data_IF_064001811593
#
_entry.id   IF_064001811593
#
_cell.length_a   1.000
_cell.length_b   1.000
_cell.length_c   1.000
_cell.angle_alpha   90.00
_cell.angle_beta   90.00
_cell.angle_gamma   90.00
#
_symmetry.space_group_name_H-M   'P 1'
#
loop_
_entity.id
_entity.type
_entity.pdbx_description
1 polymer ?
#
# COMPACT_ATOMS: atom_id res chain seq x y z
N UNK A 1 -15.41 -2.65 25.21
CA UNK A 1 -14.23 -3.52 26.01
C UNK A 1 -13.15 -3.79 24.87
N UNK A 2 -12.53 -3.39 25.13
CA UNK A 2 -11.25 -3.87 24.23
C UNK A 2 -10.80 -4.66 24.89
N UNK A 3 -10.80 -6.09 24.38
CA UNK A 3 -10.42 -7.76 24.86
C UNK A 3 -8.56 -7.79 24.84
N UNK A 4 -8.19 -7.57 25.55
CA UNK A 4 -6.88 -7.61 25.94
C UNK A 4 -6.23 -8.87 26.30
N UNK A 5 -7.37 -10.17 25.86
CA UNK A 5 -7.33 -11.34 26.55
C UNK A 5 -5.83 -12.36 25.39
N UNK A 6 -5.53 -11.49 24.47
CA UNK A 6 -4.47 -12.09 24.00
C UNK A 6 -3.11 -11.35 23.80
N UNK A 7 -3.07 -10.43 24.98
CA UNK A 7 -1.85 -9.48 25.62
C UNK A 7 -0.96 -10.04 25.81
N UNK A 8 0.01 -10.82 25.14
CA UNK A 8 1.46 -11.23 25.79
C UNK A 8 2.64 -10.62 25.11
N UNK A 9 3.89 -10.48 25.64
CA UNK A 9 4.93 -9.98 25.20
C UNK A 9 4.52 -10.99 23.51
N UNK A 10 4.64 -10.09 22.51
CA UNK A 10 4.44 -10.14 21.53
C UNK A 10 4.68 -8.90 20.97
N UNK A 11 5.02 -8.89 18.87
CA UNK A 11 5.45 -7.88 18.06
C UNK A 11 4.25 -7.30 17.39
N UNK A 12 4.18 -5.99 17.46
CA UNK A 12 3.10 -5.28 16.79
C UNK A 12 2.54 -5.57 15.25
N UNK A 13 3.26 -6.69 14.86
CA UNK A 13 2.72 -7.57 13.33
C UNK A 13 1.57 -8.06 14.02
N UNK A 14 1.61 -9.08 15.28
CA UNK A 14 0.30 -9.77 15.55
C UNK A 14 -0.74 -8.76 15.30
N UNK A 15 -0.83 -7.86 16.58
CA UNK A 15 -1.85 -7.26 16.10
C UNK A 15 -2.34 -6.27 14.78
N UNK A 16 -1.21 -6.29 14.26
CA UNK A 16 -1.60 -5.77 12.70
C UNK A 16 -2.00 -7.15 11.35
N UNK A 17 -1.55 -8.47 11.61
CA UNK A 17 -1.95 -9.02 11.02
C UNK A 17 -3.47 -9.25 11.61
N UNK A 18 -3.96 -9.30 13.10
CA UNK A 18 -5.05 -9.38 13.75
C UNK A 18 -6.32 -8.65 12.88
N UNK A 19 -5.63 -7.29 13.01
CA UNK A 19 -6.70 -6.47 12.64
C UNK A 19 -7.04 -6.30 10.97
N UNK A 20 -6.48 -6.65 10.44
CA UNK A 20 -5.83 -6.70 8.84
C UNK A 20 -6.46 -8.02 8.32
N UNK A 21 -6.67 -8.69 8.69
CA UNK A 21 -7.56 -10.11 8.82
C UNK A 21 -9.07 -9.92 8.97
N UNK A 22 -9.14 -8.91 10.34
CA UNK A 22 -10.54 -9.14 10.72
C UNK A 22 -11.19 -7.85 9.78
N UNK A 23 -10.26 -6.50 9.07
CA UNK A 23 -11.33 -5.32 8.70
C UNK A 23 -11.11 -5.01 7.49
N UNK A 24 -10.21 -5.80 6.34
CA UNK A 24 -9.75 -5.64 5.11
C UNK A 24 -10.96 -6.48 3.96
N UNK A 25 -11.05 -5.89 3.00
CA UNK A 25 -11.80 -6.10 1.86
C UNK A 25 -11.35 -7.56 1.66
N UNK A 26 -12.47 -8.94 1.11
CA UNK A 26 -11.69 -10.28 1.20
C UNK A 26 -10.93 -9.70 -0.44
N UNK A 27 -11.23 -8.71 -1.25
CA UNK A 27 -10.37 -8.63 -2.88
C UNK A 27 -8.80 -8.20 -2.08
N UNK A 28 -9.29 -7.68 -1.14
CA UNK A 28 -7.36 -7.06 -0.71
C UNK A 28 -6.61 -7.97 -0.47
N UNK A 29 -7.30 -9.53 0.23
CA UNK A 29 -6.75 -10.30 0.57
C UNK A 29 -6.23 -11.29 -0.52
N UNK A 30 -7.18 -11.31 -1.77
CA UNK A 30 -6.43 -12.24 -2.97
C UNK A 30 -5.56 -11.55 -3.50
N UNK A 31 -5.32 -9.74 -3.37
CA UNK A 31 -4.18 -9.28 -4.01
C UNK A 31 -3.25 -9.06 -2.63
N UNK A 32 -2.43 -9.91 -2.49
CA UNK A 32 -1.11 -9.36 -1.48
C UNK A 32 -0.62 -8.35 -1.72
N UNK A 33 -0.66 -7.65 -3.09
CA UNK A 33 0.58 -6.51 -3.28
C UNK A 33 -0.09 -5.31 -2.63
N UNK A 34 -1.39 -5.18 -2.54
CA UNK A 34 -2.39 -3.70 -2.29
C UNK A 34 -2.32 -4.27 -0.79
N UNK A 35 -2.80 -5.09 -0.14
CA UNK A 35 -2.45 -5.29 1.61
C UNK A 35 -0.63 -5.22 2.05
N UNK A 36 0.14 -5.94 0.80
CA UNK A 36 1.51 -4.94 1.60
C UNK A 36 1.80 -3.41 1.35
N UNK A 37 1.50 -2.98 0.56
CA UNK A 37 1.63 -1.27 0.27
C UNK A 37 0.71 -0.44 1.48
N UNK A 38 -0.28 -1.08 2.15
CA UNK A 38 -1.39 -1.00 2.85
C UNK A 38 -0.27 -1.02 4.28
N UNK A 39 -0.15 -2.22 4.77
CA UNK A 39 0.63 -2.55 5.93
C UNK A 39 1.76 -1.52 5.50
N UNK A 40 2.74 -1.00 4.62
CA UNK A 40 3.81 -0.48 4.34
C UNK A 40 3.34 1.23 5.17
N UNK A 41 2.50 1.62 4.33
CA UNK A 41 1.86 2.98 4.19
C UNK A 41 1.16 2.98 5.55
N UNK A 42 0.23 2.14 6.14
CA UNK A 42 -0.76 2.39 7.10
C UNK A 42 -0.08 2.35 8.76
N UNK A 43 0.95 1.42 8.95
CA UNK A 43 1.57 1.14 9.85
C UNK A 43 2.54 1.21 9.32
N UNK A 44 3.69 0.52 8.79
CA UNK A 44 5.45 0.20 8.94
C UNK A 44 6.23 1.29 8.53
N UNK A 45 5.52 2.24 8.30
CA UNK A 45 6.64 3.83 8.30
C UNK A 45 5.81 4.50 9.09
N UNK A 46 4.78 4.48 9.20
CA UNK A 46 4.11 5.55 10.90
C UNK A 46 4.82 4.97 12.03
N UNK A 47 4.95 3.59 12.27
CA UNK A 47 5.67 2.79 13.22
C UNK A 47 7.06 3.61 12.96
N UNK A 48 8.01 3.06 12.15
CA UNK A 48 9.02 3.48 12.02
C UNK A 48 9.90 4.96 12.38
N UNK A 49 8.73 5.54 11.54
CA UNK A 49 8.92 7.61 12.12
C UNK A 49 8.92 7.55 13.69
N UNK A 50 7.68 6.97 14.15
CA UNK A 50 7.50 7.11 15.72
C UNK A 50 8.62 6.36 16.81
N UNK A 51 9.76 5.27 16.20
CA UNK A 51 9.74 4.60 16.97
C UNK A 51 11.75 4.61 16.79
N UNK A 52 11.87 5.42 14.94
CA UNK A 52 13.43 5.21 14.92
C UNK A 52 13.75 4.10 14.27
N UNK A 53 14.60 4.56 13.30
CA UNK A 53 14.73 3.56 12.47
C UNK A 53 16.00 2.13 13.32
N UNK A 54 16.39 2.53 14.40
CA UNK A 54 17.21 1.76 15.43
C UNK A 54 16.17 0.72 15.93
N UNK A 55 15.41 1.24 16.22
CA UNK A 55 14.05 0.42 17.44
C UNK A 55 13.33 -0.45 16.51
N UNK A 56 13.02 0.30 15.37
CA UNK A 56 12.35 -0.48 14.29
C UNK A 56 12.99 -1.62 13.74
N UNK A 57 11.87 -2.81 13.48
CA UNK A 57 12.60 -3.89 12.47
C UNK A 57 12.58 -3.48 11.14
N UNK A 58 13.51 -3.67 10.39
CA UNK A 58 13.62 -4.19 9.18
C UNK A 58 12.27 -4.57 8.68
N UNK A 59 11.93 -3.86 7.39
CA UNK A 59 11.00 -4.48 6.58
C UNK A 59 10.98 -6.16 6.26
N UNK A 60 12.34 -6.55 6.38
CA UNK A 60 12.36 -8.02 6.22
C UNK A 60 12.02 -8.66 7.24
N UNK A 61 12.01 -8.49 8.73
CA UNK A 61 12.21 -9.05 10.22
C UNK A 61 10.29 -8.49 9.87
N UNK A 62 9.71 -7.48 10.02
CA UNK A 62 8.78 -7.12 10.48
C UNK A 62 7.46 -8.33 9.71
N UNK A 63 7.75 -8.10 8.27
CA UNK A 63 7.24 -9.15 7.36
C UNK A 63 7.60 -10.45 7.78
N UNK A 64 8.12 -11.42 7.83
CA UNK A 64 9.03 -12.13 8.47
C UNK A 64 7.93 -13.17 9.38
N UNK A 65 7.48 -12.00 11.07
CA UNK A 65 6.78 -12.13 12.00
C UNK A 65 5.37 -11.75 11.68
N UNK A 66 4.71 -11.31 10.73
CA UNK A 66 3.84 -10.83 10.25
C UNK A 66 3.02 -12.09 9.63
N UNK A 67 3.64 -12.97 9.02
CA UNK A 67 3.68 -14.27 8.25
C UNK A 67 3.73 -15.08 9.50
N UNK A 68 4.18 -14.92 10.53
CA UNK A 68 4.35 -15.71 11.45
C UNK A 68 2.76 -15.61 12.10
N UNK A 69 2.59 -14.90 12.54
CA UNK A 69 1.23 -14.14 13.39
C UNK A 69 0.25 -14.59 12.13
N UNK A 70 0.17 -14.20 11.29
CA UNK A 70 -1.40 -14.84 9.53
C UNK A 70 -1.21 -17.15 10.00
N UNK A 71 0.09 -17.41 10.33
CA UNK A 71 -0.49 -18.90 10.28
C UNK A 71 -0.57 -18.63 11.68
N UNK A 72 -0.14 -18.77 13.34
CA UNK A 72 -0.80 -18.72 14.30
C UNK A 72 -2.11 -18.14 14.59
N UNK A 73 -2.62 -17.02 13.92
CA UNK A 73 -4.09 -17.00 13.64
C UNK A 73 -4.90 -17.42 13.23
N UNK A 74 -4.27 -18.62 11.76
CA UNK A 74 -5.22 -19.01 11.08
C UNK A 74 -4.91 -20.72 12.00
N UNK A 75 -4.63 -21.18 12.89
CA UNK A 75 -3.91 -21.99 13.76
C UNK A 75 -5.31 -22.14 14.53
N UNK A 76 -5.54 -20.76 15.09
CA UNK A 76 -6.96 -20.53 15.92
C UNK A 76 -8.15 -20.35 15.56
N UNK A 77 -8.25 -19.59 14.41
CA UNK A 77 -9.51 -19.72 13.86
C UNK A 77 -9.97 -20.52 13.17
N UNK A 78 -9.06 -21.06 12.35
CA UNK A 78 -9.41 -22.67 11.76
C UNK A 78 -9.53 -23.81 13.03
N UNK A 79 -8.65 -24.23 13.85
CA UNK A 79 -8.97 -24.85 14.45
C UNK A 79 -9.68 -25.06 15.52
N UNK A 80 -9.88 -23.10 16.22
CA UNK A 80 -10.53 -23.43 17.49
C UNK A 80 -12.11 -22.72 17.05
N UNK A 81 -12.41 -22.31 15.89
CA UNK A 81 -13.13 -21.46 15.96
C UNK A 81 -14.36 -22.46 14.68
N UNK A 82 -13.53 -22.87 14.13
CA UNK A 82 -14.28 -23.49 12.80
C UNK A 82 -14.59 -24.66 12.86
N UNK A 83 -14.03 -25.42 13.88
CA UNK A 83 -13.99 -27.02 13.63
C UNK A 83 -15.22 -27.57 14.44
N UNK A 84 -16.12 -26.39 15.14
CA UNK A 84 -17.43 -26.70 15.80
C UNK A 84 -18.26 -25.98 15.26
N UNK A 85 -18.02 -25.19 14.02
CA UNK A 85 -19.56 -24.12 13.80
C UNK A 85 -20.10 -25.25 12.23
N UNK A 86 -21.18 -25.04 12.92
CA UNK A 86 -22.50 -25.14 11.64
C UNK A 86 -22.14 -24.18 10.39
N UNK A 87 -22.10 -24.31 8.93
CA UNK A 87 -22.14 -23.32 8.27
C UNK A 87 -23.47 -22.39 8.31
N UNK A 88 -24.78 -22.88 8.75
CA UNK A 88 -25.74 -21.65 8.75
C UNK A 88 -25.62 -21.00 9.68
N UNK A 89 -25.21 -21.39 10.98
CA UNK A 89 -24.83 -20.11 12.43
C UNK A 89 -23.89 -19.82 11.95
N UNK A 90 -22.85 -19.42 10.66
CA UNK A 90 -22.17 -18.45 10.43
C UNK A 90 -23.03 -17.16 9.19
N UNK A 91 -23.67 -17.66 8.72
CA UNK A 91 -24.80 -17.22 7.77
C UNK A 91 -25.63 -16.35 8.73
N UNK A 92 -26.40 -17.10 9.22
CA UNK A 92 -27.11 -15.92 10.58
C UNK A 92 -26.39 -15.00 11.78
N UNK A 93 -24.93 -14.96 11.19
CA UNK A 93 -23.75 -13.98 12.14
C UNK A 93 -23.38 -12.94 11.06
N UNK A 94 -23.70 -12.73 10.11
CA UNK A 94 -23.31 -12.23 8.70
C UNK A 94 -23.65 -10.23 9.19
N UNK A 95 -24.87 -9.72 9.87
CA UNK A 95 -24.82 -8.86 10.12
C UNK A 95 -24.49 -8.23 11.83
N UNK A 96 -23.89 -9.45 12.36
CA UNK A 96 -23.34 -9.14 13.38
C UNK A 96 -22.31 -8.45 14.05
N UNK A 97 -22.28 -7.36 14.17
CA UNK A 97 -21.03 -6.24 14.38
C UNK A 97 -20.34 -6.44 15.31
N UNK A 98 -20.94 -7.56 16.23
CA UNK A 98 -19.43 -7.78 17.44
C UNK A 98 -18.99 -9.12 17.11
N UNK A 99 -18.75 -9.62 16.03
CA UNK A 99 -18.26 -11.26 15.83
C UNK A 99 -17.22 -10.28 14.76
N UNK A 100 -16.07 -11.10 14.49
CA UNK A 100 -14.81 -10.67 13.41
C UNK A 100 -14.87 -10.98 12.34
N UNK A 101 -14.31 -10.09 11.10
CA UNK A 101 -15.52 -10.67 9.97
C UNK A 101 -15.11 -12.05 9.47
N UNK A 102 -13.82 -12.93 9.75
CA UNK A 102 -13.47 -14.56 9.49
C UNK A 102 -15.02 -15.00 9.75
N UNK A 103 -15.66 -14.75 10.66
CA UNK A 103 -17.07 -15.50 12.10
C UNK A 103 -17.89 -15.05 11.64
N UNK A 104 -18.24 -14.30 10.06
CA UNK A 104 -19.37 -13.35 9.34
C UNK A 104 -19.71 -14.01 8.37
N UNK A 105 -18.44 -13.81 7.56
CA UNK A 105 -18.75 -14.30 6.31
C UNK A 105 -17.61 -15.37 5.62
N UNK A 106 -18.30 -16.54 4.99
CA UNK A 106 -17.22 -17.49 4.61
C UNK A 106 -16.21 -17.14 3.27
N UNK A 107 -17.25 -16.37 2.24
CA UNK A 107 -15.65 -15.38 1.79
C UNK A 107 -14.41 -14.86 2.09
N UNK A 108 -14.62 -14.43 3.61
CA UNK A 108 -13.51 -13.56 4.48
C UNK A 108 -12.45 -14.63 4.05
N UNK A 109 -13.11 -15.87 5.27
CA UNK A 109 -12.42 -16.98 5.57
C UNK A 109 -11.96 -18.05 4.39
N UNK A 110 -12.58 -17.96 3.48
CA UNK A 110 -12.14 -18.61 1.90
C UNK A 110 -10.87 -18.11 1.76
N UNK A 111 -11.17 -16.43 1.82
CA UNK A 111 -9.79 -15.74 1.06
C UNK A 111 -8.29 -15.55 1.99
N UNK A 112 -8.59 -15.57 3.21
CA UNK A 112 -8.25 -16.19 4.37
C UNK A 112 -7.11 -17.34 4.42
N UNK A 113 -8.30 -18.90 4.15
CA UNK A 113 -7.45 -19.95 3.82
C UNK A 113 -6.52 -19.60 2.96
N UNK A 114 -7.00 -19.36 1.98
CA UNK A 114 -6.08 -19.62 0.05
C UNK A 114 -4.93 -18.16 0.15
N UNK A 115 -4.93 -17.36 1.21
CA UNK A 115 -3.82 -16.25 1.68
C UNK A 115 -3.00 -17.19 2.48
N UNK A 116 -3.28 -18.17 3.79
CA UNK A 116 -2.52 -18.96 4.07
C UNK A 116 -2.02 -20.25 3.56
N UNK A 117 -2.79 -21.13 2.76
CA UNK A 117 -2.20 -22.04 1.88
C UNK A 117 -1.07 -21.56 0.83
N UNK A 118 -1.03 -20.27 -0.04
CA UNK A 118 -0.62 -19.87 -0.40
C UNK A 118 1.19 -19.58 0.17
N UNK A 119 0.84 -18.39 1.38
CA UNK A 119 1.69 -18.86 2.93
C UNK A 119 2.92 -20.42 2.66
N UNK A 120 1.98 -20.85 2.70
CA UNK A 120 2.85 -22.49 3.30
C UNK A 120 3.07 -23.51 2.12
N UNK A 121 2.63 -23.39 1.07
CA UNK A 121 3.33 -23.76 0.24
C UNK A 121 4.75 -23.15 -0.63
N UNK A 122 5.35 -22.05 -0.07
CA UNK A 122 6.28 -21.47 -0.44
C UNK A 122 5.71 -20.39 -1.77
N UNK A 123 4.41 -20.49 -1.70
CA UNK A 123 3.98 -19.71 -2.93
C UNK A 123 3.40 -18.27 -2.35
N UNK A 124 4.15 -17.64 -3.16
CA UNK A 124 4.45 -16.40 -3.03
C UNK A 124 3.01 -16.05 -3.39
N UNK A 125 2.38 -15.59 -2.17
CA UNK A 125 0.65 -14.89 -2.14
C UNK A 125 1.66 -13.37 -2.43
N UNK A 126 0.51 -12.91 -4.04
CA UNK A 126 1.13 -11.89 -5.03
C UNK A 126 1.15 -10.40 -3.93
N UNK A 127 2.34 -9.84 -4.05
CA UNK A 127 2.61 -9.11 -2.87
C UNK A 127 4.15 -9.71 -2.05
N UNK A 128 4.38 -10.91 -2.29
CA UNK A 128 5.14 -11.43 -1.93
C UNK A 128 6.07 -12.34 -2.91
N UNK A 129 5.87 -11.91 -4.22
CA UNK A 129 6.51 -12.54 -5.47
C UNK A 129 6.14 -11.81 -6.54
N UNK A 130 6.06 -12.59 -7.55
CA UNK A 130 6.04 -12.02 -9.04
C UNK A 130 4.78 -11.61 -9.60
N UNK A 131 4.53 -10.64 -10.57
CA UNK A 131 3.49 -10.13 -10.83
C UNK A 131 2.04 -10.93 -11.45
N UNK A 132 1.16 -11.17 -10.46
CA UNK A 132 -0.28 -11.26 -11.17
C UNK A 132 -0.66 -10.36 -12.37
N UNK A 133 -1.42 -11.62 -13.25
CA UNK A 133 -1.81 -10.31 -14.61
C UNK A 133 -3.25 -10.29 -14.69
N UNK A 134 -3.78 -10.47 -13.32
CA UNK A 134 -5.45 -9.76 -13.54
C UNK A 134 -5.31 -8.26 -13.32
N UNK A 135 -6.32 -7.82 -13.78
CA UNK A 135 -6.25 -6.17 -13.96
C UNK A 135 -6.64 -5.73 -11.99
N UNK A 136 -5.66 -5.12 -11.79
CA UNK A 136 -5.85 -4.99 -10.36
C UNK A 136 -5.88 -3.51 -9.88
N UNK A 137 -6.39 -3.58 -8.45
CA UNK A 137 -6.54 -2.08 -7.81
C UNK A 137 -5.20 -1.10 -7.56
N UNK A 138 -4.23 -0.54 -8.61
CA UNK A 138 -3.04 -0.40 -8.99
C UNK A 138 -3.22 0.89 -7.90
N UNK A 139 -2.00 0.74 -6.89
CA UNK A 139 -1.57 1.60 -5.75
C UNK A 139 -1.53 3.01 -6.23
N UNK A 140 -1.78 4.13 -5.94
CA UNK A 140 -1.91 5.54 -6.47
C UNK A 140 -1.53 6.45 -5.46
N UNK A 141 -1.00 7.68 -5.99
CA UNK A 141 -1.32 9.00 -4.76
C UNK A 141 -1.32 10.04 -5.72
N UNK A 142 -2.23 11.06 -4.64
CA UNK A 142 -2.68 11.72 -4.98
C UNK A 142 -2.38 13.30 -4.50
N UNK A 143 -1.42 14.18 -5.30
CA UNK A 143 -1.19 15.34 -4.95
C UNK A 143 -2.20 16.27 -5.25
N UNK A 144 -2.50 17.07 -4.25
CA UNK A 144 -3.34 18.39 -4.38
C UNK A 144 -2.65 19.74 -3.45
N UNK A 145 -3.09 21.05 -3.91
CA UNK A 145 -2.34 22.01 -2.93
C UNK A 145 -2.02 23.21 -3.78
N UNK A 146 -1.12 22.13 -4.63
CA UNK A 146 -0.04 23.23 -5.68
C UNK A 146 -1.18 24.36 -6.26
N UNK A 147 -0.10 25.40 -6.30
CA UNK A 147 -1.17 26.64 -6.51
C UNK A 147 -0.23 27.32 -7.38
N UNK A 148 -0.34 28.09 -8.87
CA UNK A 148 0.68 28.87 -9.66
C UNK A 148 0.50 28.33 -10.63
N UNK A 149 1.24 28.71 -11.72
CA UNK A 149 1.09 27.88 -13.39
C UNK A 149 1.42 26.96 -13.32
N UNK A 150 2.19 26.20 -12.72
CA UNK A 150 2.44 24.50 -13.32
C UNK A 150 1.62 23.90 -11.78
N UNK A 151 0.42 24.85 -11.34
CA UNK A 151 -0.53 23.56 -10.43
C UNK A 151 -0.66 22.90 -11.01
N UNK A 152 -1.31 22.53 -12.32
CA UNK A 152 -2.06 21.64 -13.56
C UNK A 152 -0.78 20.60 -13.57
N UNK A 153 0.60 20.97 -14.00
CA UNK A 153 1.18 19.39 -13.76
C UNK A 153 1.58 18.84 -12.37
N UNK A 154 1.19 19.59 -11.74
CA UNK A 154 1.57 18.98 -10.12
C UNK A 154 0.42 18.55 -9.62
N UNK A 155 -0.56 19.04 -9.58
CA UNK A 155 -2.01 18.18 -8.94
C UNK A 155 -2.78 17.03 -9.42
N UNK A 156 -2.99 16.27 -8.76
CA UNK A 156 -3.46 14.78 -9.83
C UNK A 156 -2.69 13.54 -9.30
N UNK A 157 -4.03 12.65 -9.78
CA UNK A 157 -3.78 11.32 -9.65
C UNK A 157 -2.27 10.78 -10.35
N UNK A 158 -1.42 9.70 -9.52
CA UNK A 158 -0.32 9.74 -9.50
C UNK A 158 -0.89 8.05 -9.70
N UNK A 159 -0.54 7.15 -10.55
CA UNK A 159 -0.37 5.48 -10.48
C UNK A 159 0.84 4.95 -10.62
N UNK A 160 0.83 4.34 -9.53
CA UNK A 160 2.66 3.51 -9.58
C UNK A 160 2.45 2.63 -10.92
N UNK A 161 3.66 2.65 -11.48
CA UNK A 161 4.56 1.95 -12.44
C UNK A 161 5.30 0.47 -12.03
N UNK A 162 4.90 -0.13 -12.42
CA UNK A 162 5.40 -1.15 -12.01
C UNK A 162 5.48 -2.33 -10.62
N UNK A 163 6.26 -3.37 -10.19
CA UNK A 163 5.73 -3.86 -8.89
C UNK A 163 6.59 -3.18 -7.87
N UNK A 164 5.76 -2.73 -6.59
CA UNK A 164 6.43 -2.34 -5.84
C UNK A 164 7.73 -3.51 -5.12
N UNK A 165 8.64 -2.85 -5.53
CA UNK A 165 9.97 -3.87 -4.71
C UNK A 165 11.02 -3.29 -3.72
N UNK A 166 10.42 -3.67 -2.52
CA UNK A 166 11.45 -3.13 -0.86
C UNK A 166 12.62 -3.74 -0.87
N UNK A 167 12.79 -4.97 -1.73
CA UNK A 167 13.83 -5.74 -1.62
C UNK A 167 15.00 -5.33 -2.73
N UNK A 168 14.48 -4.01 -4.07
CA UNK A 168 15.81 -3.60 -4.72
C UNK A 168 15.96 -2.16 -4.95
N UNK A 169 16.97 -1.65 -4.83
CA UNK A 169 17.86 -0.58 -4.99
C UNK A 169 16.97 1.25 -5.84
N UNK A 170 16.05 0.62 -6.49
CA UNK A 170 15.26 1.46 -7.25
C UNK A 170 13.89 2.06 -6.21
N UNK A 171 14.24 3.54 -6.51
CA UNK A 171 12.69 4.39 -5.45
C UNK A 171 11.26 3.86 -6.70
N UNK A 172 10.11 3.93 -6.39
CA UNK A 172 9.05 3.88 -6.79
C UNK A 172 8.89 4.61 -7.64
N UNK A 173 8.55 4.61 -9.24
CA UNK A 173 7.56 5.42 -9.65
C UNK A 173 6.09 5.75 -9.88
N UNK A 174 5.88 6.96 -10.74
CA UNK A 174 3.98 7.14 -10.41
C UNK A 174 3.89 8.18 -11.90
N UNK A 175 3.42 7.46 -12.41
CA UNK A 175 2.60 8.05 -13.42
C UNK A 175 1.51 8.63 -13.19
N UNK A 176 0.89 10.02 -13.55
CA UNK A 176 0.02 11.17 -13.58
C UNK A 176 -1.23 10.26 -14.86
N UNK A 177 -2.26 10.03 -14.10
CA UNK A 177 -3.54 9.97 -15.07
C UNK A 177 -3.82 10.84 -15.91
N UNK A 178 -4.62 10.96 -16.65
CA UNK A 178 -5.69 12.23 -17.22
C UNK A 178 -5.22 12.83 -17.58
N UNK A 179 -3.52 12.89 -18.22
CA UNK A 179 -2.43 13.95 -18.70
C UNK A 179 -2.49 13.31 -20.18
N UNK A 180 -2.34 14.27 -21.30
CA UNK A 180 -2.08 14.43 -22.67
C UNK A 180 -0.43 13.81 -22.68
N UNK A 181 0.58 14.37 -22.14
CA UNK A 181 2.08 14.38 -21.75
C UNK A 181 2.25 13.11 -20.71
N UNK A 182 2.89 12.61 -20.45
CA UNK A 182 3.81 11.68 -19.47
C UNK A 182 4.19 12.45 -18.34
N UNK A 183 3.75 12.72 -17.33
CA UNK A 183 4.20 13.48 -16.19
C UNK A 183 4.44 12.42 -14.86
N UNK A 184 5.28 12.15 -14.16
CA UNK A 184 6.03 11.59 -13.70
C UNK A 184 6.39 12.23 -11.90
N UNK A 185 5.98 11.65 -11.30
CA UNK A 185 6.57 11.24 -9.41
C UNK A 185 7.30 10.38 -9.59
N UNK A 186 8.87 10.61 -9.15
CA UNK A 186 10.39 9.79 -9.22
C UNK A 186 11.36 10.62 -7.79
N UNK A 187 11.57 9.66 -7.21
CA UNK A 187 12.65 10.23 -6.62
C UNK A 187 13.97 10.61 -7.40
N UNK A 188 14.89 11.76 -7.28
CA UNK A 188 15.76 12.10 -8.20
C UNK A 188 16.72 12.08 -7.56
N UNK A 189 18.27 11.86 -7.78
CA UNK A 189 19.61 11.43 -7.11
C UNK A 189 20.39 11.94 -6.19
N UNK A 190 19.72 13.71 -5.99
CA UNK A 190 19.50 14.17 -4.86
C UNK A 190 18.95 13.71 -4.01
N UNK A 191 17.75 12.82 -3.81
CA UNK A 191 16.95 12.23 -2.91
C UNK A 191 16.01 13.47 -2.57
N UNK A 192 15.49 14.13 -3.49
CA UNK A 192 13.90 14.53 -3.62
C UNK A 192 13.34 13.90 -4.26
N UNK A 193 11.82 14.35 -4.08
CA UNK A 193 10.96 13.29 -4.73
C UNK A 193 10.59 14.86 -5.82
N UNK A 194 10.68 14.20 -6.80
CA UNK A 194 10.46 14.86 -8.04
C UNK A 194 8.58 15.10 -8.76
N UNK A 195 8.18 15.83 -9.06
CA UNK A 195 7.34 15.98 -10.22
C UNK A 195 7.65 16.42 -11.71
N UNK A 196 7.79 15.40 -12.70
CA UNK A 196 8.67 15.81 -13.95
C UNK A 196 8.16 15.33 -15.23
N UNK A 197 9.00 15.37 -16.32
CA UNK A 197 8.77 14.86 -17.64
C UNK A 197 9.28 13.59 -17.44
N UNK A 198 8.74 13.02 -18.41
CA UNK A 198 9.72 11.73 -19.11
C UNK A 198 11.35 11.47 -19.02
N UNK A 199 11.49 12.80 -19.74
CA UNK A 199 13.05 12.64 -19.64
C UNK A 199 13.90 12.61 -18.50
N UNK A 200 13.25 13.60 -17.65
CA UNK A 200 14.08 14.16 -16.26
C UNK A 200 13.69 12.89 -15.76
N UNK A 201 12.93 12.03 -15.57
CA UNK A 201 12.90 11.05 -14.94
C UNK A 201 13.61 9.98 -15.00
N UNK A 202 13.64 9.65 -16.23
CA UNK A 202 14.66 8.60 -16.82
C UNK A 202 16.02 9.03 -16.41
N UNK A 203 16.41 10.68 -16.54
CA UNK A 203 17.40 10.96 -16.19
C UNK A 203 17.74 10.91 -14.43
N UNK A 204 16.50 10.61 -13.80
CA UNK A 204 16.38 10.67 -12.26
C UNK A 204 16.86 12.28 -11.84
N UNK A 205 16.75 13.16 -12.51
CA UNK A 205 17.47 14.75 -12.58
C UNK A 205 16.47 15.40 -11.69
N UNK A 206 16.99 16.07 -11.17
CA UNK A 206 16.00 17.41 -10.13
C UNK A 206 15.16 18.65 -10.81
N UNK A 207 15.69 18.60 -12.09
CA UNK A 207 14.86 19.72 -12.87
C UNK A 207 13.38 19.11 -13.05
N UNK A 208 12.49 19.55 -12.21
CA UNK A 208 11.16 19.60 -12.11
C UNK A 208 10.10 20.56 -11.85
N UNK A 209 8.88 20.49 -11.98
CA UNK A 209 7.89 21.30 -11.07
C UNK A 209 7.85 21.58 -9.92
N UNK A 210 7.93 20.73 -9.28
CA UNK A 210 7.79 20.59 -7.57
C UNK A 210 8.88 19.13 -7.33
N UNK A 211 9.31 19.71 -5.96
CA UNK A 211 10.00 18.83 -5.57
C UNK A 211 9.98 18.73 -3.90
N UNK A 212 9.81 17.98 -3.10
CA UNK A 212 10.30 17.48 -1.66
C UNK A 212 11.76 18.06 -0.94
N UNK A 213 11.66 18.51 -0.08
CA UNK A 213 13.03 18.54 0.49
C UNK A 213 13.90 16.99 0.49
N UNK A 214 15.50 17.00 0.70
CA UNK A 214 15.74 15.40 0.58
C UNK A 214 15.60 14.44 1.72
N UNK A 215 15.24 13.56 1.88
CA UNK A 215 15.14 12.05 2.37
C UNK A 215 16.17 11.93 2.28
N UNK A 216 16.28 11.19 3.95
CA UNK A 216 17.88 10.25 4.51
C UNK A 216 18.35 9.31 3.32
N UNK A 217 19.46 9.26 3.13
CA UNK A 217 19.91 8.07 2.11
C UNK A 217 19.51 6.46 2.40
N UNK A 218 19.20 6.66 3.70
CA UNK A 218 18.80 5.24 3.90
C UNK A 218 17.31 4.79 4.41
N UNK A 219 16.16 5.58 3.92
CA UNK A 219 15.18 5.56 3.94
C UNK A 219 14.47 5.35 2.52
N UNK A 220 13.99 4.34 2.19
CA UNK A 220 13.07 4.20 1.30
C UNK A 220 11.58 4.74 1.39
N UNK A 221 11.41 5.41 1.55
CA UNK A 221 10.12 6.48 1.76
C UNK A 221 9.11 6.52 0.65
N UNK A 222 8.10 6.28 0.87
CA UNK A 222 7.29 6.87 0.01
C UNK A 222 6.93 8.24 -0.22
N UNK A 223 6.43 8.83 -1.42
CA UNK A 223 6.19 10.64 -1.25
C UNK A 223 5.34 10.96 -0.31
N UNK A 224 4.41 10.29 -0.05
CA UNK A 224 3.64 10.77 1.24
C UNK A 224 4.42 10.85 2.48
N UNK A 225 5.27 10.51 2.44
CA UNK A 225 6.35 10.72 3.55
C UNK A 225 6.99 11.83 3.49
N UNK A 226 7.07 12.19 2.42
CA UNK A 226 7.87 14.11 2.18
C UNK A 226 7.06 14.76 2.79
N UNK A 227 8.19 15.94 2.79
CA UNK A 227 7.60 17.11 3.28
C UNK A 227 8.68 18.55 2.88
N UNK A 228 7.94 19.69 3.04
CA UNK A 228 8.42 20.94 2.49
C UNK A 228 8.41 20.80 0.86
N UNK A 229 7.52 20.77 0.51
CA UNK A 229 7.50 20.84 -0.79
C UNK A 229 7.55 22.31 -1.33
N UNK A 230 8.27 22.27 -2.22
CA UNK A 230 8.06 23.68 -3.19
C UNK A 230 7.74 23.01 -4.64
N UNK A 231 6.89 24.50 -5.03
CA UNK A 231 6.73 24.10 -6.75
C UNK A 231 7.49 25.22 -7.81
N UNK A 232 7.38 25.17 -9.12
CA UNK A 232 8.24 26.38 -9.52
C UNK A 232 6.48 27.21 -9.93
N UNK A 233 7.35 28.48 -9.63
CA UNK A 233 6.52 29.13 -10.30
C UNK A 233 7.49 30.61 -11.57
N UNK A 234 6.66 31.26 -12.07
CA UNK A 234 7.70 31.82 -13.32
C UNK A 234 8.81 32.62 -12.67
N UNK A 235 8.92 33.03 -11.44
CA UNK A 235 10.31 33.75 -10.78
C UNK A 235 11.08 33.10 -10.16
N UNK A 236 10.32 31.92 -9.11
CA UNK A 236 11.63 31.54 -7.45
C UNK A 236 10.31 29.93 -7.29
N UNK A 237 10.71 29.07 -6.78
CA UNK A 237 10.51 28.08 -6.10
C UNK A 237 9.90 28.48 -4.80
N UNK A 238 8.67 28.71 -4.62
CA UNK A 238 7.68 28.64 -3.67
C UNK A 238 7.36 27.23 -2.88
N UNK A 239 7.31 27.80 -1.20
CA UNK A 239 6.79 26.62 -0.30
C UNK A 239 5.65 26.43 -0.02
N UNK A 240 5.08 25.45 -0.65
CA UNK A 240 3.61 25.30 -0.53
C UNK A 240 3.32 23.83 0.61
N UNK A 241 2.23 23.57 1.13
CA UNK A 241 1.73 22.61 1.84
C UNK A 241 0.75 21.38 1.03
N UNK A 242 1.50 20.76 -0.07
CA UNK A 242 1.12 19.77 -0.50
C UNK A 242 0.61 18.84 0.07
N UNK A 243 -0.72 18.39 -0.15
CA UNK A 243 -1.38 17.02 0.40
C UNK A 243 -0.73 15.72 -0.22
N UNK A 244 0.15 15.07 -0.12
CA UNK A 244 -0.56 13.82 -0.56
C UNK A 244 -0.59 12.59 0.10
N UNK A 245 -1.70 11.87 -0.62
CA UNK A 245 -2.35 11.02 0.19
C UNK A 245 -2.40 9.48 -0.97
N UNK A 246 -1.44 8.43 -0.02
CA UNK A 246 -2.10 7.07 -0.92
C UNK A 246 -3.52 6.56 -0.73
N UNK A 247 -3.86 6.47 -2.40
CA UNK A 247 -5.12 5.66 -2.82
C UNK A 247 -4.64 4.49 -3.51
N UNK A 248 -5.76 3.63 -3.46
CA UNK A 248 -6.21 2.61 -4.78
C UNK A 248 -7.18 2.73 -4.80
N UNK A 249 -6.30 2.76 -6.55
CA UNK A 249 -7.53 3.05 -7.98
C UNK A 249 -8.10 2.01 -8.30
N UNK A 250 -9.51 1.43 -7.98
CA UNK A 250 -9.84 0.34 -8.25
C UNK A 250 -10.51 0.43 -9.73
N UNK A 251 -9.64 -0.17 -10.94
CA UNK A 251 -10.15 0.01 -12.23
C UNK A 251 -12.08 -0.25 -12.20
N UNK A 252 -12.19 0.72 -12.82
CA UNK A 252 -13.99 -0.18 -13.07
C UNK A 252 -13.69 -1.00 -14.42
N UNK A 253 -14.49 -1.92 -14.34
CA UNK A 253 -14.56 -2.66 -16.02
C UNK A 253 -14.84 -2.08 -16.99
N UNK A 254 -15.51 -0.57 -16.88
CA UNK A 254 -15.74 0.00 -17.78
C UNK A 254 -14.62 0.18 -18.53
N UNK A 255 -13.85 0.78 -18.10
CA UNK A 255 -12.44 0.93 -19.32
C UNK A 255 -11.48 0.50 -19.90
N UNK A 256 -11.63 -1.06 -19.37
CA UNK A 256 -11.17 -2.42 -20.05
C UNK A 256 -11.82 -2.68 -21.15
N UNK A 257 -13.19 -2.45 -21.48
CA UNK A 257 -14.37 -3.08 -22.01
C UNK A 257 -14.54 -1.43 -23.43
N UNK A 258 -13.74 -0.54 -22.77
CA UNK A 258 -13.59 0.65 -23.62
C UNK A 258 -11.97 0.88 -24.64
N UNK A 259 -10.86 0.03 -23.78
CA UNK A 259 -9.72 -0.48 -24.86
C UNK A 259 -9.85 -1.41 -25.79
N UNK A 260 -10.81 -2.56 -25.23
CA UNK A 260 -11.17 -3.80 -26.39
C UNK A 260 -12.02 -3.12 -27.07
N UNK A 261 -12.52 -2.05 -27.32
CA UNK A 261 -13.98 -1.86 -28.36
C UNK A 261 -12.60 -0.79 -29.54
N UNK A 262 -12.02 -0.25 -29.03
CA UNK A 262 -11.47 0.78 -29.80
C UNK A 262 -9.60 -0.04 -30.47
N UNK A 263 -10.13 -1.76 -30.51
CA UNK A 263 -8.66 -2.56 -31.61
C UNK A 263 -9.98 -3.30 -32.38
#
# INVERSE_FOLDING_TARGET
>A
CVGFRWCGPGLGAQDVAHLLICSVDCALLDDGSAVRWLIVTAYFEPLRRQVGAKLAPTPKQFFRTFRLACLDYAKVAIGHHLAGYDPARIRKGKTNLRRPAHNRSMSHLLGYLRFIDRLLDGQEVPGFGPPSTTPLATPAVVIAGASGPDADYVNGTYELQGAFRCEESEPPLFLKVDTMEPIWLYLAQNGTWCVSSAKNKDARASICWAHSAPLPADELLLPSAASCWQVTTDEDWQPQDLRIMPRLLIQSKEAKQRSDAEK
#
